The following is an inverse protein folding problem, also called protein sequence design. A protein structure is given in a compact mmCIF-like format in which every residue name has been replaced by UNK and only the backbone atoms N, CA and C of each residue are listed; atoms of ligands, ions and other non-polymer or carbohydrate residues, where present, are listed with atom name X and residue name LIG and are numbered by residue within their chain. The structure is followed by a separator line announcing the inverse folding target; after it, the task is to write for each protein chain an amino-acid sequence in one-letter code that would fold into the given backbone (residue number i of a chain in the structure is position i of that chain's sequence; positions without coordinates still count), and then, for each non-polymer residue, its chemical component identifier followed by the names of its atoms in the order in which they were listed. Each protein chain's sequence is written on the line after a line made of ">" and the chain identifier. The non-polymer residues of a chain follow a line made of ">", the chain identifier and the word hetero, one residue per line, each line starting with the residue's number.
data_IF_698223348079
#
_entry.id   IF_698223348079
#
_cell.length_a   1.000
_cell.length_b   1.000
_cell.length_c   1.000
_cell.angle_alpha   90.00
_cell.angle_beta   90.00
_cell.angle_gamma   90.00
#
_symmetry.space_group_name_H-M   'P 1'
#
loop_
_entity.id
_entity.type
_entity.pdbx_description
1 polymer ?
#
# COMPACT_ATOMS: atom_id res chain seq x y z
N UNK A 1 -6.26 9.24 12.73
CA UNK A 1 -5.74 9.20 11.39
C UNK A 1 -6.47 7.80 10.88
N UNK A 2 -6.95 7.36 9.41
CA UNK A 2 -7.14 6.13 9.44
C UNK A 2 -6.56 4.88 9.57
N UNK A 3 -6.89 3.92 9.26
CA UNK A 3 -5.72 2.21 9.50
C UNK A 3 -5.62 2.37 8.16
N UNK A 4 -4.53 1.78 7.64
CA UNK A 4 -4.00 1.34 6.42
C UNK A 4 -4.47 0.18 5.88
N UNK A 5 -5.00 -0.56 6.72
CA UNK A 5 -5.30 -1.83 6.56
C UNK A 5 -6.99 -2.38 6.96
N UNK A 6 -7.06 -3.14 6.42
CA UNK A 6 -8.53 -4.03 6.79
C UNK A 6 -7.99 -5.55 7.20
N UNK A 7 -9.09 -6.15 7.68
CA UNK A 7 -9.02 -8.12 7.54
C UNK A 7 -10.69 -7.87 7.38
N UNK A 8 -10.95 -8.92 6.09
CA UNK A 8 -12.35 -9.69 5.97
C UNK A 8 -12.35 -11.06 5.82
N UNK A 9 -12.97 -12.05 7.07
CA UNK A 9 -12.83 -13.15 6.89
C UNK A 9 -13.99 -13.31 5.60
N UNK A 10 -13.85 -13.90 5.22
CA UNK A 10 -15.25 -14.86 3.94
C UNK A 10 -15.08 -16.03 4.16
N UNK A 11 -16.53 -16.40 4.10
CA UNK A 11 -16.99 -17.75 4.37
C UNK A 11 -16.87 -18.98 3.51
N UNK A 12 -15.87 -18.73 2.42
CA UNK A 12 -15.26 -19.66 1.66
C UNK A 12 -13.70 -19.89 1.87
N UNK A 13 -13.42 -20.03 3.42
CA UNK A 13 -11.98 -20.63 3.47
C UNK A 13 -10.88 -19.27 3.15
N UNK A 14 -11.41 -18.15 2.86
CA UNK A 14 -10.65 -16.77 2.18
C UNK A 14 -10.58 -15.72 3.40
N UNK A 15 -9.30 -14.95 3.73
CA UNK A 15 -9.24 -14.11 4.06
C UNK A 15 -8.95 -12.87 3.00
N UNK A 16 -9.46 -11.62 2.85
CA UNK A 16 -9.30 -10.71 1.95
C UNK A 16 -8.59 -9.22 3.24
N UNK A 17 -7.18 -9.13 2.74
CA UNK A 17 -6.57 -7.96 3.68
C UNK A 17 -6.36 -7.01 2.36
N UNK A 18 -7.36 -5.89 2.59
CA UNK A 18 -7.37 -4.44 2.41
C UNK A 18 -5.71 -3.83 2.71
N UNK A 19 -4.90 -3.15 2.08
CA UNK A 19 -3.56 -2.57 2.50
C UNK A 19 -3.86 -0.98 1.51
N UNK A 20 -4.59 -0.27 2.29
CA UNK A 20 -4.92 1.34 1.46
C UNK A 20 -4.95 2.42 1.80
N UNK A 21 -4.32 3.33 1.65
CA UNK A 21 -3.42 4.45 2.08
C UNK A 21 -1.86 4.07 2.51
N UNK A 22 -1.57 5.90 3.13
CA UNK A 22 -0.12 5.74 3.57
C UNK A 22 0.48 4.44 4.83
N UNK A 23 1.32 3.19 4.53
CA UNK A 23 1.78 2.70 5.15
C UNK A 23 2.48 3.32 6.45
N UNK A 24 1.52 3.34 7.72
CA UNK A 24 2.68 4.21 8.91
C UNK A 24 3.03 2.84 9.58
N UNK A 25 4.17 3.35 10.20
CA UNK A 25 4.70 2.36 11.86
C UNK A 25 3.65 2.82 12.91
N UNK A 26 3.33 1.53 13.59
CA UNK A 26 3.15 1.68 15.09
C UNK A 26 4.50 0.74 16.10
N UNK A 27 4.51 1.05 17.31
CA UNK A 27 5.66 -0.10 18.16
C UNK A 27 4.56 -0.83 18.89
N UNK A 28 5.28 -2.04 19.69
CA UNK A 28 5.03 -2.95 20.14
C UNK A 28 3.79 -2.30 21.46
N UNK A 29 4.04 -1.36 21.94
CA UNK A 29 2.92 -0.81 22.66
C UNK A 29 1.50 0.29 21.82
N UNK A 30 1.54 -0.11 21.00
CA UNK A 30 1.36 1.49 20.09
C UNK A 30 -0.01 2.10 20.21
N UNK A 31 -0.89 1.07 20.37
CA UNK A 31 -2.47 1.64 20.34
C UNK A 31 -3.05 2.83 21.31
N UNK A 32 -2.90 3.76 21.32
CA UNK A 32 -3.06 5.01 21.57
C UNK A 32 -4.70 5.08 21.08
N UNK A 33 -4.58 4.98 19.78
CA UNK A 33 -6.17 4.68 19.11
C UNK A 33 -6.52 3.89 18.67
N UNK A 34 -7.12 3.53 17.65
CA UNK A 34 -7.98 2.73 16.51
C UNK A 34 -6.92 2.83 15.52
N UNK A 35 -6.49 3.73 15.24
CA UNK A 35 -5.28 3.87 14.05
C UNK A 35 -4.21 3.71 13.72
N UNK A 36 -3.40 3.32 15.25
CA UNK A 36 -2.26 2.93 15.13
C UNK A 36 -1.78 1.49 14.30
N UNK A 37 -0.73 1.08 13.73
CA UNK A 37 -0.58 0.34 13.34
C UNK A 37 -0.15 -0.83 13.92
N UNK A 38 -0.41 -1.88 14.46
CA UNK A 38 0.27 -3.10 15.20
C UNK A 38 0.69 -3.61 14.44
N UNK A 39 1.92 -3.85 14.68
CA UNK A 39 2.28 -5.51 14.07
C UNK A 39 1.46 -6.49 14.39
N UNK A 40 1.28 -6.53 16.08
CA UNK A 40 0.09 -7.37 16.57
C UNK A 40 -1.03 -7.54 15.74
N UNK A 41 -1.46 -6.89 14.98
CA UNK A 41 -3.04 -6.78 14.06
C UNK A 41 -2.52 -7.82 13.41
N UNK A 42 -1.58 -7.87 12.43
CA UNK A 42 -1.36 -8.55 11.74
C UNK A 42 -0.87 -10.36 12.02
N UNK A 43 -0.39 -10.16 13.09
CA UNK A 43 0.00 -11.06 14.58
C UNK A 43 -1.15 -12.31 14.87
N UNK A 44 -1.97 -11.46 15.20
CA UNK A 44 -3.33 -11.68 15.24
C UNK A 44 -3.71 -12.61 14.72
N UNK A 45 -4.34 -11.69 13.63
CA UNK A 45 -4.69 -12.00 12.52
C UNK A 45 -4.31 -13.21 11.63
N UNK A 46 -3.03 -13.30 11.15
CA UNK A 46 -2.30 -14.74 10.57
C UNK A 46 -2.04 -15.30 11.73
N UNK A 47 -2.02 -15.38 12.50
CA UNK A 47 -1.91 -16.66 13.80
C UNK A 47 -3.06 -17.21 13.96
N UNK A 48 -4.09 -16.96 14.06
CA UNK A 48 -5.80 -17.31 14.00
C UNK A 48 -6.20 -17.32 13.07
N UNK A 49 -5.62 -17.40 11.85
CA UNK A 49 -6.21 -17.65 9.94
C UNK A 49 -7.18 -18.82 10.04
N UNK A 50 -6.78 -19.74 11.36
CA UNK A 50 -7.51 -21.21 11.38
C UNK A 50 -7.42 -22.00 10.19
N UNK A 51 -8.78 -22.14 9.02
CA UNK A 51 -8.60 -23.16 8.24
C UNK A 51 -8.57 -22.37 6.41
N UNK A 52 -8.47 -21.04 6.53
CA UNK A 52 -8.03 -20.31 5.68
C UNK A 52 -6.89 -20.99 4.53
N UNK A 53 -7.55 -21.12 3.16
CA UNK A 53 -6.86 -21.72 2.12
C UNK A 53 -5.90 -20.41 1.65
N UNK A 54 -6.77 -19.26 1.36
CA UNK A 54 -6.66 -18.24 0.50
C UNK A 54 -6.22 -17.04 0.99
N UNK A 55 -5.77 -15.89 0.82
CA UNK A 55 -5.03 -14.99 1.04
C UNK A 55 -5.49 -13.80 -0.15
N UNK A 56 -6.27 -13.38 -0.17
CA UNK A 56 -6.52 -12.06 -1.16
C UNK A 56 -5.64 -10.67 -0.51
N UNK A 57 -4.84 -10.41 -1.44
CA UNK A 57 -4.05 -9.18 -0.98
C UNK A 57 -4.55 -8.12 -2.03
N UNK A 58 -5.42 -6.74 -1.13
CA UNK A 58 -5.77 -5.73 -1.59
C UNK A 58 -4.81 -4.30 -1.93
N UNK A 59 -3.62 -4.22 -2.51
CA UNK A 59 -3.06 -3.10 -2.64
C UNK A 59 -3.38 -2.24 -2.95
N UNK A 60 -3.06 -0.63 -2.17
CA UNK A 60 -3.94 0.50 -2.60
C UNK A 60 -2.79 1.93 -1.96
N UNK A 61 -1.68 1.50 -2.12
CA UNK A 61 -0.93 2.19 -1.16
C UNK A 61 0.11 3.46 -2.15
N UNK A 62 0.06 4.52 -1.40
CA UNK A 62 1.56 5.54 -1.83
C UNK A 62 2.59 4.82 -1.00
N UNK A 63 3.05 4.06 -0.80
CA UNK A 63 4.20 3.31 0.39
C UNK A 63 4.23 4.19 1.70
N UNK A 64 5.26 4.19 2.35
CA UNK A 64 5.56 4.97 3.81
C UNK A 64 6.40 3.85 4.42
N UNK A 65 6.62 3.36 5.85
CA UNK A 65 7.46 3.01 6.19
C UNK A 65 7.59 1.33 5.83
N UNK A 66 9.05 0.81 5.61
CA UNK A 66 9.34 0.10 4.98
C UNK A 66 10.20 -1.01 6.36
N UNK A 67 9.92 -0.56 7.49
CA UNK A 67 9.56 -1.69 8.33
C UNK A 67 8.80 -2.29 8.54
N UNK A 68 7.64 -1.68 8.57
CA UNK A 68 6.07 -1.83 8.95
C UNK A 68 6.16 -3.12 7.65
N UNK A 69 6.46 -2.36 6.53
CA UNK A 69 6.41 -3.33 5.60
C UNK A 69 7.02 -4.57 5.31
N UNK A 70 8.09 -4.90 5.85
CA UNK A 70 9.14 -5.96 5.85
C UNK A 70 8.84 -6.89 6.89
N UNK A 71 8.30 -6.58 7.64
CA UNK A 71 6.79 -7.05 9.08
C UNK A 71 6.10 -7.29 8.52
N UNK A 72 5.35 -7.22 7.52
CA UNK A 72 3.91 -7.46 6.59
C UNK A 72 4.64 -8.74 6.09
N UNK A 73 5.55 -8.58 4.96
CA UNK A 73 6.01 -9.47 4.15
C UNK A 73 6.93 -11.16 4.91
N UNK A 74 7.50 -10.39 5.67
CA UNK A 74 7.90 -11.55 7.01
C UNK A 74 6.77 -12.72 7.42
N UNK A 75 5.70 -12.17 7.56
CA UNK A 75 4.19 -12.75 8.15
C UNK A 75 3.51 -13.83 6.92
N UNK A 76 3.70 -12.85 5.48
CA UNK A 76 2.72 -13.49 4.82
C UNK A 76 3.39 -14.42 4.20
N UNK A 77 5.13 -14.84 4.13
CA UNK A 77 5.92 -15.72 3.68
C UNK A 77 5.56 -16.75 4.81
N UNK A 78 5.86 -16.39 5.76
CA UNK A 78 5.32 -17.59 6.97
C UNK A 78 4.16 -18.51 6.25
N UNK A 79 2.94 -17.49 6.37
CA UNK A 79 1.76 -18.30 6.15
C UNK A 79 1.75 -18.99 4.27
N UNK A 80 2.55 -18.44 3.91
CA UNK A 80 2.47 -19.14 2.22
C UNK A 80 3.30 -20.66 2.79
N UNK A 81 4.20 -20.11 3.77
CA UNK A 81 5.10 -21.76 4.07
C UNK A 81 4.10 -22.70 4.32
N UNK A 82 3.49 -22.48 5.05
CA UNK A 82 1.70 -23.32 5.24
C UNK A 82 1.16 -23.98 4.42
N UNK A 83 1.21 -23.56 3.12
CA UNK A 83 0.46 -23.62 2.27
C UNK A 83 -0.82 -22.88 2.18
N UNK A 84 -0.80 -21.58 2.30
CA UNK A 84 -1.97 -21.02 2.16
C UNK A 84 -1.38 -20.16 0.55
N UNK A 85 -2.29 -20.00 -0.38
CA UNK A 85 -2.21 -19.44 -1.49
C UNK A 85 -2.40 -17.74 -1.19
N UNK A 86 -1.17 -17.00 -1.22
CA UNK A 86 -1.43 -15.91 -1.49
C UNK A 86 -1.92 -14.81 -2.94
N UNK A 87 -2.99 -14.53 -3.09
CA UNK A 87 -3.51 -13.71 -4.48
C UNK A 87 -3.33 -12.15 -4.26
N UNK A 88 -2.42 -11.42 -4.83
CA UNK A 88 -2.28 -9.80 -4.82
C UNK A 88 -3.16 -9.18 -5.71
N UNK A 89 -3.70 -8.18 -5.14
CA UNK A 89 -4.46 -7.18 -6.27
C UNK A 89 -3.90 -5.42 -6.52
N UNK A 90 -3.19 -5.49 -7.38
CA UNK A 90 -2.96 -3.75 -7.50
C UNK A 90 -4.05 -3.32 -7.68
N UNK A 91 -4.96 -2.65 -6.55
CA UNK A 91 -6.23 -2.28 -7.20
C UNK A 91 -6.56 -0.74 -7.94
N UNK A 92 -5.30 0.38 -7.42
CA UNK A 92 -4.87 1.21 -7.77
C UNK A 92 -3.23 1.76 -7.95
N UNK A 93 -2.89 1.74 -6.85
CA UNK A 93 -1.64 2.06 -6.82
C UNK A 93 -0.66 1.02 -5.91
N UNK A 94 0.58 0.88 -6.41
CA UNK A 94 1.57 -0.01 -5.92
C UNK A 94 2.73 1.24 -5.06
N UNK A 95 3.02 1.72 -4.91
CA UNK A 95 4.18 2.82 -4.86
C UNK A 95 5.16 2.71 -3.78
N UNK A 96 6.34 2.39 -3.62
CA UNK A 96 7.39 2.66 -3.14
C UNK A 96 7.47 1.53 -2.56
N UNK A 97 7.41 1.12 -0.89
CA UNK A 97 7.25 0.08 -0.35
C UNK A 97 6.13 -0.73 -0.34
N UNK A 98 5.21 -0.30 -0.67
CA UNK A 98 3.76 -1.02 -0.97
C UNK A 98 4.00 -1.94 -2.95
N UNK A 99 5.02 -1.51 -3.38
CA UNK A 99 5.56 -2.12 -4.40
C UNK A 99 6.09 -3.58 -4.42
N UNK A 100 6.21 -3.74 -3.08
CA UNK A 100 7.29 -5.03 -2.16
C UNK A 100 5.75 -6.47 -2.07
N UNK A 101 4.71 -5.72 -1.52
CA UNK A 101 3.46 -6.39 -1.24
C UNK A 101 3.19 -7.31 -1.88
N UNK A 102 2.70 -6.99 -3.69
CA UNK A 102 2.10 -7.98 -4.49
C UNK A 102 3.73 -9.11 -4.42
N UNK A 103 4.67 -8.61 -4.75
CA UNK A 103 5.68 -9.32 -5.08
C UNK A 103 5.54 -10.81 -4.21
N UNK A 104 5.63 -10.79 -2.78
CA UNK A 104 5.27 -11.97 -1.54
C UNK A 104 4.29 -12.71 -2.27
N UNK A 105 3.62 -12.40 -2.94
CA UNK A 105 2.13 -13.51 -3.71
C UNK A 105 2.65 -14.44 -4.58
N UNK A 106 1.68 -15.85 -4.52
CA UNK A 106 1.83 -16.59 -5.47
C UNK A 106 1.47 -15.82 -6.55
N UNK A 107 0.35 -15.76 -7.00
CA UNK A 107 -0.29 -14.64 -8.36
C UNK A 107 -0.44 -13.37 -7.51
N UNK A 108 0.06 -12.49 -8.94
CA UNK A 108 -0.07 -10.94 -8.82
C UNK A 108 -1.17 -10.53 -10.31
N UNK A 109 -2.51 -9.64 -9.24
CA UNK A 109 -3.31 -9.22 -10.72
C UNK A 109 -2.87 -7.67 -10.44
N UNK A 110 -3.27 -7.01 -11.43
CA UNK A 110 -3.45 -6.22 -12.21
C UNK A 110 -4.51 -5.57 -12.89
N UNK A 111 -5.00 -4.27 -12.73
CA UNK A 111 -6.28 -3.36 -13.44
C UNK A 111 -5.41 -2.95 -14.91
N UNK A 112 -6.11 -2.84 -15.73
CA UNK A 112 -5.46 -1.69 -17.04
C UNK A 112 -5.25 -0.27 -16.17
N UNK A 113 -6.28 0.37 -15.27
CA UNK A 113 -5.68 1.33 -14.32
C UNK A 113 -4.43 1.27 -13.49
N UNK A 114 -4.29 0.34 -13.33
CA UNK A 114 -3.38 0.38 -11.77
C UNK A 114 -2.07 1.01 -12.21
N UNK A 115 -1.16 1.91 -11.31
CA UNK A 115 0.22 1.83 -11.37
C UNK A 115 1.02 1.34 -9.82
N UNK A 116 1.97 1.04 -10.37
CA UNK A 116 3.28 0.12 -9.13
C UNK A 116 4.27 1.33 -9.71
N UNK A 117 4.94 1.88 -8.75
CA UNK A 117 5.91 2.94 -8.65
C UNK A 117 7.47 2.08 -7.63
N UNK A 118 8.49 2.08 -8.44
CA UNK A 118 9.48 1.62 -7.88
C UNK A 118 11.05 3.00 -7.86
N UNK A 119 11.45 2.94 -6.78
CA UNK A 119 12.36 4.07 -6.58
C UNK A 119 13.65 3.01 -5.99
N UNK A 120 14.93 3.80 -5.85
CA UNK A 120 15.64 3.82 -4.87
C UNK A 120 15.16 3.66 -3.61
N UNK A 121 15.58 2.65 -2.62
CA UNK A 121 15.34 3.47 -0.74
C UNK A 121 16.28 4.59 -0.05
N UNK A 122 15.07 5.55 -0.02
CA UNK A 122 15.49 6.63 0.68
C UNK A 122 15.36 7.20 2.30
N UNK A 123 16.68 7.90 3.03
CA UNK A 123 16.46 8.43 4.25
C UNK A 123 17.48 9.39 3.88
N UNK A 124 16.97 10.43 5.47
CA UNK A 124 17.94 11.12 5.86
C UNK A 124 19.02 11.00 6.72
N UNK A 125 19.96 11.58 6.55
CA UNK A 125 21.36 11.65 6.91
C UNK A 125 21.40 12.91 7.33
N UNK A 126 22.76 12.94 8.98
CA UNK A 126 22.88 14.21 9.29
C UNK A 126 24.40 14.20 9.89
N UNK A 127 25.42 14.16 9.96
CA UNK A 127 26.61 14.04 10.74
C UNK A 127 27.82 14.73 9.70
N UNK A 128 28.76 14.30 10.00
CA UNK A 128 30.29 13.46 9.26
C UNK A 128 30.39 13.02 7.98
N UNK A 129 31.18 12.49 7.62
CA UNK A 129 31.43 11.91 6.13
C UNK A 129 31.20 10.15 6.47
N UNK A 130 31.90 9.70 7.90
CA UNK A 130 31.64 8.58 7.73
C UNK A 130 30.30 8.11 8.12
N UNK A 131 29.30 8.98 8.90
CA UNK A 131 27.71 8.65 9.19
C UNK A 131 27.17 8.80 7.98
N UNK A 132 27.51 9.91 6.99
CA UNK A 132 26.76 9.67 5.69
C UNK A 132 27.35 8.72 4.98
N UNK A 133 28.63 7.72 4.93
CA UNK A 133 28.78 6.60 4.11
C UNK A 133 28.46 5.70 4.98
N UNK A 134 28.08 5.85 6.34
CA UNK A 134 27.54 4.53 6.68
C UNK A 134 25.31 3.98 6.44
N UNK A 135 25.15 5.43 6.10
CA UNK A 135 23.96 5.66 5.58
C UNK A 135 23.74 5.45 4.05
N UNK A 136 24.52 5.55 3.35
CA UNK A 136 24.79 4.97 1.81
C UNK A 136 25.19 3.51 1.70
N UNK A 137 25.83 2.96 2.80
CA UNK A 137 26.03 1.40 2.86
C UNK A 137 24.60 1.20 2.84
N UNK A 138 24.16 1.16 4.30
CA UNK A 138 22.85 0.54 4.53
C UNK A 138 21.63 0.45 3.60
N UNK A 139 21.65 1.73 2.57
CA UNK A 139 20.75 1.77 1.73
C UNK A 139 21.15 0.86 0.50
N UNK A 140 22.38 1.21 -0.05
CA UNK A 140 23.23 0.34 -0.92
C UNK A 140 22.43 -1.53 -0.53
N UNK A 141 22.46 -2.36 1.33
CA UNK A 141 22.37 -3.68 1.67
C UNK A 141 21.04 -3.48 1.37
N UNK A 142 20.43 -2.59 1.78
CA UNK A 142 18.53 -2.93 1.53
C UNK A 142 18.16 -2.78 0.02
N UNK A 143 18.62 -2.69 -1.02
CA UNK A 143 18.42 -2.45 -2.17
C UNK A 143 19.02 -3.78 -2.94
N UNK A 144 19.90 -4.43 -2.36
CA UNK A 144 20.47 -5.24 -3.03
C UNK A 144 20.01 -6.35 -2.52
N UNK A 145 19.84 -6.73 -0.73
CA UNK A 145 19.88 -7.85 -0.52
C UNK A 145 18.42 -7.90 0.15
N UNK A 146 17.30 -6.96 -0.66
CA UNK A 146 15.62 -6.82 -0.29
C UNK A 146 14.62 -6.49 -0.81
N UNK A 147 14.89 -5.34 -1.67
CA UNK A 147 14.09 -5.10 -2.45
C UNK A 147 14.44 -5.93 -3.92
N UNK A 148 15.80 -6.35 -4.81
CA UNK A 148 16.43 -6.97 -5.77
C UNK A 148 15.89 -8.50 -5.85
N UNK A 149 15.90 -9.25 -4.27
CA UNK A 149 15.54 -10.63 -4.79
C UNK A 149 13.99 -10.58 -4.59
N UNK A 150 13.48 -9.60 -4.10
CA UNK A 150 11.66 -9.60 -4.34
C UNK A 150 11.52 -9.32 -5.66
N UNK A 151 11.85 -8.34 -6.09
CA UNK A 151 11.53 -8.09 -7.25
C UNK A 151 11.67 -9.18 -8.46
N UNK A 152 13.05 -9.51 -8.59
CA UNK A 152 13.68 -10.88 -9.42
C UNK A 152 13.00 -12.06 -8.96
N UNK A 153 12.58 -12.25 -8.21
CA UNK A 153 11.58 -13.59 -8.12
C UNK A 153 10.38 -13.38 -8.48
N UNK A 154 10.12 -12.11 -9.40
CA UNK A 154 8.65 -12.13 -9.89
C UNK A 154 9.16 -11.58 -11.44
N UNK A 155 10.18 -11.25 -11.57
CA UNK A 155 10.72 -11.00 -12.76
C UNK A 155 10.41 -12.06 -14.23
N UNK A 156 9.89 -11.25 -15.11
CA UNK A 156 10.09 -11.93 -16.37
C UNK A 156 11.08 -12.92 -16.74
N UNK A 157 11.37 -13.82 -17.49
CA UNK A 157 12.66 -14.14 -18.30
C UNK A 157 12.80 -13.25 -19.10
N UNK A 158 14.30 -13.03 -18.92
CA UNK A 158 15.14 -12.04 -19.79
C UNK A 158 15.20 -11.07 -19.13
N UNK A 159 14.80 -10.52 -17.97
CA UNK A 159 14.69 -9.11 -17.26
C UNK A 159 15.89 -9.42 -16.30
N UNK A 160 16.88 -8.48 -16.29
CA UNK A 160 18.39 -8.59 -15.35
C UNK A 160 17.98 -7.67 -13.65
N UNK A 161 19.01 -7.61 -13.43
CA UNK A 161 18.73 -7.12 -12.01
C UNK A 161 19.41 -5.66 -12.71
N UNK A 162 20.36 -5.58 -13.60
CA UNK A 162 20.82 -4.54 -13.84
C UNK A 162 19.36 -3.27 -14.64
N UNK A 163 18.67 -4.34 -15.33
CA UNK A 163 17.74 -3.30 -15.84
C UNK A 163 16.27 -2.78 -14.38
N UNK A 164 16.72 -3.64 -13.43
CA UNK A 164 15.81 -3.32 -12.10
C UNK A 164 16.48 -2.23 -11.15
N UNK A 165 17.69 -2.35 -11.30
CA UNK A 165 18.91 -1.18 -10.41
C UNK A 165 18.18 0.50 -11.56
N UNK A 166 18.71 0.43 -12.68
CA UNK A 166 18.61 1.12 -13.37
C UNK A 166 16.84 1.75 -13.44
N UNK A 167 16.11 1.17 -13.53
CA UNK A 167 14.29 1.70 -13.05
C UNK A 167 14.54 2.24 -11.92
N UNK A 168 14.93 1.17 -10.74
CA UNK A 168 15.14 2.65 -8.98
C UNK A 168 15.66 3.40 -9.28
N UNK A 169 16.67 3.23 -10.10
CA UNK A 169 17.49 4.78 -9.85
C UNK A 169 16.53 5.56 -10.33
N UNK A 170 15.92 5.25 -11.31
CA UNK A 170 15.06 6.62 -12.24
C UNK A 170 13.83 7.52 -11.76
N UNK A 171 13.36 6.16 -10.41
CA UNK A 171 12.16 6.29 -9.87
C UNK A 171 10.99 5.96 -10.71
N UNK A 172 10.81 5.25 -11.28
CA UNK A 172 10.18 4.27 -12.36
C UNK A 172 8.38 4.46 -11.55
N UNK A 173 7.91 4.37 -12.63
CA UNK A 173 6.32 4.71 -12.76
C UNK A 173 5.82 3.89 -13.92
N UNK A 174 5.36 2.53 -13.74
CA UNK A 174 4.57 1.18 -14.76
C UNK A 174 3.39 1.47 -14.43
N UNK A 175 2.63 1.13 -15.43
CA UNK A 175 1.32 1.23 -15.96
C UNK A 175 0.96 -0.50 -15.81
N UNK A 176 -0.39 -1.12 -16.13
CA UNK A 176 -0.22 -2.64 -16.50
C UNK A 176 0.85 -3.03 -17.94
N UNK A 177 0.70 -2.13 -18.63
CA UNK A 177 1.60 -3.32 -19.36
C UNK A 177 3.29 -3.25 -19.23
N UNK A 178 3.21 -1.88 -18.56
CA UNK A 178 5.06 -1.84 -18.20
C UNK A 178 5.24 -2.81 -17.02
N UNK A 179 4.29 -3.05 -16.08
CA UNK A 179 4.40 -3.98 -14.80
C UNK A 179 4.50 -5.62 -15.67
N UNK A 180 3.10 -5.62 -16.65
CA UNK A 180 3.37 -7.18 -17.01
C UNK A 180 4.40 -7.64 -18.16
N UNK A 181 5.40 -6.55 -18.38
CA UNK A 181 6.08 -6.69 -19.58
C UNK A 181 7.56 -6.91 -18.37
N UNK A 182 7.59 -6.90 -17.56
CA UNK A 182 8.83 -7.07 -16.59
C UNK A 182 8.15 -7.96 -15.81
N UNK A 183 6.98 -8.23 -14.85
CA UNK A 183 6.64 -9.23 -13.96
C UNK A 183 5.59 -9.59 -14.47
N UNK A 184 5.84 -11.00 -13.77
CA UNK A 184 4.89 -12.24 -13.90
C UNK A 184 3.26 -11.98 -13.24
N UNK A 185 3.06 -10.72 -14.07
CA UNK A 185 1.54 -9.83 -13.66
C UNK A 185 0.68 -10.43 -14.49
N UNK A 186 -0.85 -10.56 -14.56
CA UNK A 186 -1.90 -10.85 -14.53
C UNK A 186 -2.54 -9.61 -15.10
N UNK A 187 -2.68 -9.04 -16.01
CA UNK A 187 -4.08 -7.93 -16.79
C UNK A 187 -5.05 -8.35 -16.32
N UNK A 188 -6.22 -8.00 -15.73
CA UNK A 188 -7.46 -8.16 -15.09
C UNK A 188 -8.11 -7.44 -16.32
N UNK A 189 -8.96 -7.07 -17.39
CA UNK A 189 -9.65 -6.90 -18.02
C UNK A 189 -10.60 -5.71 -17.47
N UNK A 190 -11.01 -6.14 -16.30
CA UNK A 190 -11.73 -5.08 -15.49
C UNK A 190 -11.04 -3.48 -14.54
N UNK A 191 -12.00 -2.35 -14.78
CA UNK A 191 -11.39 -1.31 -14.38
C UNK A 191 -11.60 -0.58 -13.11
N UNK A 192 -10.74 -0.56 -12.00
CA UNK A 192 -11.12 0.18 -10.83
C UNK A 192 -10.60 1.63 -10.88
N UNK A 193 -11.20 2.30 -10.06
CA UNK A 193 -10.78 3.54 -9.78
C UNK A 193 -10.04 4.00 -8.74
N UNK A 194 -8.59 4.92 -9.32
CA UNK A 194 -7.44 4.95 -8.35
C UNK A 194 -8.08 5.89 -6.78
N UNK A 195 -9.24 6.55 -7.24
CA UNK A 195 -9.30 7.55 -6.12
C UNK A 195 -9.05 7.50 -5.13
N UNK A 196 -9.46 5.97 -4.02
CA UNK A 196 -9.00 5.69 -2.40
C UNK A 196 -7.42 6.00 -2.50
N UNK A 197 -6.37 6.00 -3.54
CA UNK A 197 -5.16 6.36 -3.00
C UNK A 197 -4.95 7.81 -2.35
N UNK A 198 -5.80 8.73 -3.38
CA UNK A 198 -5.14 9.82 -3.33
C UNK A 198 -5.42 11.05 -2.15
N UNK A 199 -5.62 10.66 -0.98
CA UNK A 199 -5.91 11.18 0.07
C UNK A 199 -4.79 11.62 0.62
N UNK A 200 -3.94 10.60 0.58
CA UNK A 200 -2.28 10.91 1.23
C UNK A 200 -1.40 11.91 0.34
N UNK A 201 -2.14 13.00 -0.07
CA UNK A 201 -1.24 13.68 -1.02
C UNK A 201 0.50 14.74 -0.43
N UNK A 202 0.72 14.07 0.37
CA UNK A 202 2.19 14.50 1.41
C UNK A 202 2.54 13.73 0.91
N UNK A 203 2.87 11.81 0.70
CA UNK A 203 3.55 11.45 0.13
C UNK A 203 3.62 11.71 -0.78
N UNK A 204 2.65 11.56 -1.96
CA UNK A 204 2.99 11.81 -3.60
C UNK A 204 3.59 13.12 -3.76
N UNK A 205 3.48 14.01 -3.29
CA UNK A 205 4.52 14.86 -3.59
C UNK A 205 5.38 14.98 -3.14
N UNK A 206 6.44 14.20 -2.64
CA UNK A 206 7.48 14.19 -2.29
C UNK A 206 8.01 13.08 -3.02
N UNK A 207 7.64 12.61 -4.17
CA UNK A 207 8.11 11.31 -5.17
C UNK A 207 8.39 12.83 -6.51
N UNK A 208 9.76 12.71 -7.11
CA UNK A 208 9.77 13.43 -7.99
C UNK A 208 9.19 12.85 -9.53
N UNK A 209 8.97 12.04 -10.08
CA UNK A 209 8.60 11.74 -11.26
C UNK A 209 7.10 11.12 -11.53
N UNK A 210 6.12 12.01 -10.38
CA UNK A 210 4.57 11.47 -10.30
C UNK A 210 4.11 11.97 -11.50
N UNK A 211 3.54 11.00 -12.07
CA UNK A 211 2.64 11.16 -13.74
C UNK A 211 1.60 12.22 -13.27
N UNK A 212 1.79 12.75 -14.68
CA UNK A 212 0.10 13.86 -14.51
C UNK A 212 -1.22 13.80 -14.54
N UNK A 213 -1.39 12.00 -14.83
CA UNK A 213 -2.79 11.37 -14.17
C UNK A 213 -2.78 11.42 -12.92
N UNK A 214 -2.07 11.46 -12.02
CA UNK A 214 -2.35 11.16 -10.73
C UNK A 214 -2.51 12.71 -10.05
N UNK A 215 -1.57 13.57 -10.68
CA UNK A 215 -1.66 15.03 -10.58
C UNK A 215 -2.90 16.04 -10.26
N UNK A 216 -3.51 15.42 -11.76
CA UNK A 216 -5.03 15.62 -11.79
C UNK A 216 -5.98 15.42 -10.89
N UNK A 217 -6.06 13.99 -10.82
CA UNK A 217 -6.69 13.49 -9.56
C UNK A 217 -6.71 14.06 -7.89
N UNK A 218 -5.09 14.44 -7.61
CA UNK A 218 -5.00 15.05 -6.71
C UNK A 218 -5.67 16.37 -6.48
N UNK A 219 -5.87 17.50 -7.65
CA UNK A 219 -6.34 18.58 -7.78
C UNK A 219 -7.92 18.51 -8.12
N UNK A 220 -8.89 17.39 -8.51
CA UNK A 220 -10.20 17.56 -8.74
C UNK A 220 -10.80 17.03 -7.25
N UNK A 221 -11.35 18.22 -6.78
CA UNK A 221 -12.06 17.74 -5.52
C UNK A 221 -12.50 16.60 -5.33
N UNK A 222 -12.26 15.92 -4.36
CA UNK A 222 -13.05 14.59 -4.35
C UNK A 222 -14.72 15.13 -4.31
N UNK A 223 -15.24 14.43 -5.28
CA UNK A 223 -16.45 14.04 -5.52
C UNK A 223 -17.28 13.98 -3.96
N UNK A 224 -17.40 14.78 -3.36
CA UNK A 224 -17.88 14.34 -2.32
C UNK A 224 -19.44 14.26 -2.75
N UNK A 225 -20.04 13.09 -2.64
CA UNK A 225 -21.32 12.60 -2.77
C UNK A 225 -22.54 13.67 -2.18
N UNK A 226 -23.09 14.85 -2.88
CA UNK A 226 -23.57 15.81 -2.63
C UNK A 226 -24.58 15.24 -1.56
N UNK A 227 -25.37 14.21 -2.12
CA UNK A 227 -26.21 13.47 -1.35
C UNK A 227 -25.64 13.36 0.09
N UNK A 228 -24.52 13.01 0.28
CA UNK A 228 -24.03 12.70 1.75
C UNK A 228 -24.08 14.66 2.54
N UNK A 229 -23.65 15.32 1.41
CA UNK A 229 -23.58 16.64 2.25
C UNK A 229 -24.68 17.17 2.88
N UNK A 230 -25.52 16.84 1.72
CA UNK A 230 -26.54 17.25 1.74
C UNK A 230 -27.86 16.55 2.87
N UNK A 231 -27.69 15.50 3.15
CA UNK A 231 -28.03 14.96 4.33
C UNK A 231 -27.44 14.86 5.57
N UNK A 232 -25.81 15.17 5.57
CA UNK A 232 -25.44 15.65 7.11
C UNK A 232 -25.83 16.91 7.26
N UNK A 233 -25.83 17.96 6.46
CA UNK A 233 -26.40 19.25 6.96
C UNK A 233 -27.87 19.41 7.44
N UNK A 234 -28.98 18.54 6.93
CA UNK A 234 -30.07 18.59 6.85
C UNK A 234 -29.95 17.78 8.50
N UNK A 235 -29.40 16.96 8.83
CA UNK A 235 -29.36 16.29 10.23
C UNK A 235 -28.77 17.33 11.16
N UNK A 236 -27.52 18.00 10.78
CA UNK A 236 -27.80 18.68 11.87
C UNK A 236 -28.68 19.98 11.74
N UNK A 237 -29.39 20.53 11.44
CA UNK A 237 -30.19 21.65 11.02
C UNK A 237 -31.40 20.84 12.10
N UNK A 238 -31.81 19.55 11.62
CA UNK A 238 -32.74 19.02 12.34
C UNK A 238 -32.23 18.87 14.05
N UNK A 239 -31.35 18.44 14.31
CA UNK A 239 -30.69 18.51 15.76
C UNK A 239 -30.80 19.51 16.30
N UNK A 240 -30.00 21.05 16.00
CA UNK A 240 -29.87 22.00 16.17
C UNK A 240 -31.60 22.44 16.44
N UNK A 241 -32.47 22.47 15.57
CA UNK A 241 -33.79 22.86 16.01
C UNK A 241 -34.17 22.16 17.35
N UNK A 242 -34.44 20.95 17.01
CA UNK A 242 -34.44 20.11 18.61
C UNK A 242 -34.02 20.86 19.89
N UNK A 243 -32.87 20.58 20.03
CA UNK A 243 -31.90 21.59 21.07
C UNK A 243 -32.42 23.18 21.29
N UNK A 244 -32.95 23.61 20.53
CA UNK A 244 -33.44 25.08 20.92
C UNK A 244 -35.08 24.93 20.89
N UNK A 245 -35.75 23.98 20.41
CA UNK A 245 -37.10 23.46 21.04
C UNK A 245 -37.14 22.88 22.56
N UNK A 246 -35.91 22.25 23.58
CA UNK A 246 -35.65 22.00 24.41
C UNK A 246 -35.40 23.24 25.26
N UNK A 247 -34.87 24.49 24.92
CA UNK A 247 -34.32 25.33 25.40
C UNK A 247 -35.30 26.51 25.60
N UNK A 248 -36.78 26.17 25.18
CA UNK A 248 -37.65 27.05 25.23
C UNK A 248 -38.70 26.59 26.44
N UNK A 249 -38.73 25.42 27.23
CA UNK A 249 -39.26 24.74 28.15
C UNK A 249 -38.98 24.84 28.80
#
# INVERSE_FOLDING_TARGET
>A
MNKFYEFKNKADESLDIMLYGEIISGGEDCKWDSTDVCFQDFKNALDNIGNIKTINLYVNSVGGSVITTQGILAMLERVKAKGVVINSYIDGLGASCASFLPMVSNNIFAYNSSLLMIHKPMSGAWGNANDMQKTIDVLNIMEDSVMLPLYMSKAKEGVTEEQIKDLLSKETWLDAKGMSDLFNIEILAESKDLVACITDKNILNSYKNVPQLLKDKMIEPIAVDKTIQDNLEKEELEFLKAKLQLALL
#
